data_IF_683982346275
#
_entry.id   IF_683982346275
#
_cell.length_a   1.000
_cell.length_b   1.000
_cell.length_c   1.000
_cell.angle_alpha   90.00
_cell.angle_beta   90.00
_cell.angle_gamma   90.00
#
_symmetry.space_group_name_H-M   'P 1'
#
loop_
_entity.id
_entity.type
_entity.pdbx_description
1 polymer ?
#
# COMPACT_ATOMS: atom_id res chain seq x y z
N UNK A 1 1.52 -2.22 0.18
CA UNK A 1 0.19 -2.66 -1.01
C UNK A 1 0.14 -1.97 -2.47
N UNK A 2 1.39 -1.59 -2.93
CA UNK A 2 1.10 -0.95 -4.29
C UNK A 2 0.97 -1.61 -5.08
N UNK A 3 1.92 -3.02 -5.27
CA UNK A 3 1.51 -4.06 -6.45
C UNK A 3 0.21 -3.88 -6.76
N UNK A 4 -0.82 -3.93 -6.15
CA UNK A 4 -2.40 -4.66 -6.58
C UNK A 4 -2.84 -3.29 -7.49
N UNK A 5 -2.81 -1.98 -7.48
CA UNK A 5 -3.15 -1.15 -8.25
C UNK A 5 -2.37 -0.71 -9.34
N UNK A 6 -0.89 -1.05 -9.26
CA UNK A 6 -0.08 -0.79 -10.12
C UNK A 6 -0.16 -1.53 -11.39
N UNK A 7 -0.15 -2.90 -10.73
CA UNK A 7 -0.51 -3.98 -12.07
C UNK A 7 -1.98 -3.86 -12.76
N UNK A 8 -3.02 -3.57 -11.99
CA UNK A 8 -3.99 -3.32 -12.45
C UNK A 8 -3.96 -2.37 -13.62
N UNK A 9 -4.10 -1.33 -13.39
CA UNK A 9 -3.03 0.43 -14.29
C UNK A 9 -2.38 -0.15 -15.39
N UNK A 10 -1.88 -1.01 -15.16
CA UNK A 10 -0.87 -1.50 -16.14
C UNK A 10 -1.61 -2.55 -17.56
N UNK A 11 -2.76 -3.43 -16.92
CA UNK A 11 -3.27 -3.96 -17.57
C UNK A 11 -4.14 -3.01 -18.20
N UNK A 12 -4.43 -1.82 -18.21
CA UNK A 12 -5.50 -0.84 -18.41
C UNK A 12 -6.50 -0.55 -17.65
N UNK A 13 -7.13 -0.79 -15.99
CA UNK A 13 -7.79 -0.37 -14.86
C UNK A 13 -7.05 0.07 -14.09
N UNK A 14 -7.27 1.69 -14.66
CA UNK A 14 -6.51 2.93 -13.86
C UNK A 14 -7.29 3.25 -12.83
N UNK A 15 -8.87 2.99 -12.32
CA UNK A 15 -9.56 3.30 -11.58
C UNK A 15 -10.10 2.21 -10.29
N UNK A 16 -9.72 1.13 -10.87
CA UNK A 16 -9.70 -0.02 -9.47
C UNK A 16 -9.82 0.51 -8.06
N UNK A 17 -9.04 1.16 -7.73
CA UNK A 17 -9.24 1.56 -6.21
C UNK A 17 -9.85 2.45 -5.96
N UNK A 18 -10.51 3.48 -6.66
CA UNK A 18 -11.93 4.02 -6.35
C UNK A 18 -13.22 3.24 -6.77
N UNK A 19 -13.09 2.76 -7.48
CA UNK A 19 -13.96 1.46 -7.80
C UNK A 19 -14.46 0.93 -6.45
N UNK A 20 -13.29 0.22 -5.77
CA UNK A 20 -13.68 -0.83 -4.57
C UNK A 20 -13.84 -0.05 -3.38
N UNK A 21 -12.78 1.57 -3.65
CA UNK A 21 -13.74 2.05 -2.33
C UNK A 21 -14.94 1.94 -2.01
N UNK A 22 -15.71 2.49 -3.47
CA UNK A 22 -17.03 3.19 -3.52
C UNK A 22 -17.96 1.60 -3.46
N UNK A 23 -17.63 0.46 -3.35
CA UNK A 23 -17.84 -0.63 -4.05
C UNK A 23 -18.12 -1.28 -5.32
N UNK A 24 -18.43 -2.16 -5.91
CA UNK A 24 -18.20 -2.86 -6.98
C UNK A 24 -18.06 -4.15 -6.99
N UNK A 25 -19.21 -4.33 -8.35
CA UNK A 25 -19.97 -5.77 -8.50
C UNK A 25 -18.18 -6.59 -9.02
N UNK A 26 -18.22 -8.00 -8.86
CA UNK A 26 -17.14 -8.25 -9.74
C UNK A 26 -17.63 -9.87 -9.75
N UNK A 27 -17.70 -10.33 -10.79
CA UNK A 27 -18.31 -11.82 -10.66
C UNK A 27 -20.05 -12.14 -9.66
N UNK A 28 -20.62 -11.20 -9.99
CA UNK A 28 -21.98 -11.22 -9.45
C UNK A 28 -21.71 -11.42 -7.63
N UNK A 29 -20.85 -10.90 -7.08
CA UNK A 29 -20.00 -10.47 -5.82
C UNK A 29 -19.58 -8.62 -5.64
N UNK A 30 -20.42 -8.16 -4.75
CA UNK A 30 -19.89 -6.96 -4.38
C UNK A 30 -18.75 -7.02 -2.87
N UNK A 31 -17.76 -6.27 -3.68
CA UNK A 31 -16.26 -6.14 -3.09
C UNK A 31 -16.75 -4.05 -2.60
N UNK A 32 -16.20 -4.40 -1.22
CA UNK A 32 -16.18 -2.85 -0.74
C UNK A 32 -14.90 -2.70 0.27
N UNK A 33 -13.89 -2.25 -0.55
CA UNK A 33 -12.45 -2.61 -0.06
C UNK A 33 -11.59 -1.25 -0.37
N UNK A 34 -11.01 -0.76 1.24
CA UNK A 34 -9.95 -0.07 1.59
C UNK A 34 -8.50 0.08 0.72
N UNK A 35 -8.19 0.07 -0.44
CA UNK A 35 -6.44 -0.35 -0.25
C UNK A 35 -5.77 0.58 0.07
N UNK A 36 -5.19 0.29 0.39
CA UNK A 36 -3.68 1.24 0.98
C UNK A 36 -2.95 1.78 0.09
N UNK A 37 -2.76 0.88 -0.65
CA UNK A 37 -1.61 1.04 -1.82
C UNK A 37 -2.02 2.14 -3.02
N UNK A 38 -0.93 2.83 -3.54
CA UNK A 38 -0.57 3.79 -4.35
C UNK A 38 -0.36 3.21 -6.09
N UNK A 39 -0.73 3.82 -7.07
CA UNK A 39 -0.59 3.19 -8.50
C UNK A 39 1.06 4.03 -8.57
N UNK A 40 2.17 2.80 -8.48
CA UNK A 40 3.24 3.61 -9.08
C UNK A 40 3.67 3.48 -10.64
N UNK A 41 2.70 3.25 -11.14
CA UNK A 41 2.86 3.22 -12.59
C UNK A 41 3.90 4.54 -13.47
N UNK A 42 3.05 5.47 -13.06
CA UNK A 42 3.47 6.54 -13.87
C UNK A 42 5.11 6.99 -13.53
N UNK A 43 5.41 6.12 -12.23
CA UNK A 43 7.19 6.35 -11.76
C UNK A 43 8.31 5.53 -12.37
N UNK A 44 7.83 4.28 -12.75
CA UNK A 44 7.71 3.46 -13.78
C UNK A 44 8.38 3.58 -14.63
N UNK A 45 7.06 4.19 -15.54
CA UNK A 45 7.30 4.55 -16.91
C UNK A 45 8.28 6.05 -17.31
N UNK A 46 8.87 6.49 -15.86
CA UNK A 46 9.39 7.54 -15.59
C UNK A 46 9.11 9.18 -16.15
N UNK A 47 7.86 8.80 -16.32
CA UNK A 47 6.50 9.89 -16.22
C UNK A 47 6.41 11.09 -14.78
N UNK A 48 6.84 10.72 -13.64
CA UNK A 48 7.18 11.04 -12.75
C UNK A 48 8.93 11.10 -12.19
N UNK A 49 9.07 12.11 -11.37
CA UNK A 49 10.40 11.56 -10.87
C UNK A 49 10.94 10.88 -9.53
N UNK A 50 9.34 10.78 -8.80
CA UNK A 50 9.04 10.20 -7.44
C UNK A 50 7.86 9.37 -7.41
N UNK A 51 8.39 8.46 -6.58
CA UNK A 51 7.25 7.21 -6.31
C UNK A 51 5.76 8.04 -5.52
N UNK A 52 4.56 7.68 -5.70
CA UNK A 52 3.32 8.32 -5.06
C UNK A 52 3.02 7.97 -3.73
N UNK A 53 3.93 7.02 -3.18
CA UNK A 53 4.00 6.78 -1.75
C UNK A 53 5.14 7.69 -0.76
N UNK A 54 4.61 8.53 0.20
CA UNK A 54 5.44 9.14 1.30
C UNK A 54 5.28 8.76 2.62
N UNK A 55 4.60 7.33 3.00
CA UNK A 55 4.33 6.92 3.85
C UNK A 55 4.55 5.64 4.10
N UNK A 56 4.59 5.07 5.31
CA UNK A 56 4.97 3.53 5.46
C UNK A 56 4.41 3.23 7.36
N UNK A 57 3.55 2.27 7.23
CA UNK A 57 3.06 1.39 7.98
C UNK A 57 3.60 0.27 8.55
N UNK A 58 4.51 0.25 9.70
CA UNK A 58 4.90 -0.93 9.82
C UNK A 58 4.13 -1.53 11.09
N UNK A 59 3.20 -3.01 10.95
CA UNK A 59 2.71 -3.61 11.57
C UNK A 59 3.91 -5.17 11.90
N UNK A 60 3.62 -5.41 13.26
CA UNK A 60 4.23 -7.01 13.39
C UNK A 60 2.96 -7.91 13.36
N UNK A 61 3.20 -9.19 13.91
CA UNK A 61 2.39 -10.29 13.52
C UNK A 61 1.23 -10.28 14.21
N UNK A 62 1.39 -9.72 15.41
CA UNK A 62 0.30 -9.33 16.15
C UNK A 62 -1.24 -8.16 15.71
N UNK A 63 -0.52 -7.97 14.52
CA UNK A 63 -0.94 -6.67 14.02
C UNK A 63 -1.31 -5.54 15.04
N UNK A 64 -0.01 -5.03 15.27
CA UNK A 64 0.26 -3.67 15.98
C UNK A 64 0.74 -3.06 15.00
N UNK A 65 0.70 -1.86 15.00
CA UNK A 65 1.04 -1.04 14.49
C UNK A 65 2.50 0.18 15.41
N UNK A 66 3.65 -1.17 14.81
CA UNK A 66 4.67 -0.82 15.47
C UNK A 66 5.80 0.15 15.06
N UNK A 67 5.49 0.50 14.07
CA UNK A 67 6.44 1.78 13.47
C UNK A 67 5.67 2.57 12.48
N UNK A 68 6.02 4.30 12.05
CA UNK A 68 5.76 4.54 10.74
C UNK A 68 7.35 5.19 10.36
N UNK A 69 7.18 4.91 9.01
CA UNK A 69 7.57 6.19 8.05
C UNK A 69 7.51 6.74 7.50
N UNK A 70 7.92 8.71 7.55
CA UNK A 70 7.47 9.34 6.11
C UNK A 70 8.40 9.88 5.91
N UNK A 71 8.58 10.09 4.32
CA UNK A 71 10.10 10.48 4.00
C UNK A 71 11.34 9.87 4.47
N UNK A 72 12.08 10.63 5.49
CA UNK A 72 13.37 10.36 5.93
C UNK A 72 13.31 9.96 7.16
N UNK A 73 11.89 10.47 7.93
CA UNK A 73 11.67 10.01 9.45
C UNK A 73 11.13 8.81 9.40
N UNK A 74 11.63 8.07 10.19
CA UNK A 74 10.96 6.90 11.11
C UNK A 74 10.67 7.02 13.03
N UNK A 75 9.30 7.01 13.33
CA UNK A 75 9.22 7.01 14.75
C UNK A 75 8.85 5.32 14.56
N UNK A 76 9.31 4.98 15.76
CA UNK A 76 9.36 3.56 16.76
C UNK A 76 8.59 3.35 17.88
N UNK A 77 7.17 2.79 17.96
CA UNK A 77 6.86 2.96 19.41
C UNK A 77 6.47 1.72 19.64
N UNK A 78 7.30 0.69 19.23
CA UNK A 78 7.65 -0.69 19.63
C UNK A 78 9.10 -1.63 19.09
N UNK A 79 9.81 -1.32 19.98
CA UNK A 79 10.98 -2.21 19.73
C UNK A 79 11.46 -3.47 20.37
N UNK A 80 11.81 -4.68 19.66
CA UNK A 80 12.37 -5.35 19.69
C UNK A 80 13.65 -5.69 20.93
N UNK A 81 14.09 -5.42 21.93
CA UNK A 81 15.08 -5.54 22.72
C UNK A 81 16.23 -6.53 22.65
N UNK A 82 15.30 -8.05 22.58
CA UNK A 82 16.01 -9.14 23.04
C UNK A 82 16.69 -9.22 21.34
N UNK A 83 17.57 -10.53 21.38
CA UNK A 83 17.96 -10.88 19.92
C UNK A 83 16.87 -11.33 19.29
N UNK A 84 17.00 -11.31 18.20
CA UNK A 84 16.24 -12.55 17.59
C UNK A 84 16.79 -13.85 17.22
N UNK A 85 15.60 -14.93 17.91
CA UNK A 85 16.07 -16.45 17.63
C UNK A 85 15.55 -16.83 15.84
N UNK A 86 16.45 -18.12 15.29
CA UNK A 86 16.26 -18.64 14.20
C UNK A 86 15.09 -19.12 14.03
#
# INVERSE_FOLDING_TARGET
>A
MDWFPTLLAAAGDKDSKDRLLKGTDIGGKTFKVHLDGYNQLPYLEGQQPKGARNEFFYFDDDGQLVAIRWDNWKAVFCEQRAPGNL
#
